data_IF_295463242544
#
_entry.id   IF_295463242544
#
_cell.length_a   1.000
_cell.length_b   1.000
_cell.length_c   1.000
_cell.angle_alpha   90.00
_cell.angle_beta   90.00
_cell.angle_gamma   90.00
#
_symmetry.space_group_name_H-M   'P 1'
#
loop_
_entity.id
_entity.type
_entity.pdbx_description
1 polymer ?
#
# COMPACT_ATOMS: atom_id res chain seq x y z
N UNK A 1 -17.23 28.42 -11.56
CA UNK A 1 -17.46 27.57 -12.89
C UNK A 1 -15.91 26.74 -12.14
N UNK A 2 -16.36 25.48 -11.47
CA UNK A 2 -15.14 24.39 -11.44
C UNK A 2 -15.11 23.36 -12.94
N UNK A 3 -14.29 23.67 -13.32
CA UNK A 3 -13.98 22.55 -14.63
C UNK A 3 -14.03 21.39 -14.04
N UNK A 4 -14.61 20.19 -14.31
CA UNK A 4 -15.13 18.95 -14.24
C UNK A 4 -13.89 18.57 -15.06
N UNK A 5 -12.60 17.72 -14.29
CA UNK A 5 -11.73 17.23 -15.35
C UNK A 5 -12.16 15.31 -15.16
N UNK A 6 -12.30 15.09 -16.43
CA UNK A 6 -12.27 13.90 -16.85
C UNK A 6 -10.92 12.60 -16.63
N UNK A 7 -11.16 12.31 -15.16
CA UNK A 7 -10.33 11.11 -15.19
C UNK A 7 -9.98 9.96 -15.68
N UNK A 8 -9.50 9.51 -16.83
CA UNK A 8 -9.11 8.15 -17.11
C UNK A 8 -8.65 7.04 -16.35
N UNK A 9 -9.52 6.32 -15.10
CA UNK A 9 -8.79 6.04 -14.03
C UNK A 9 -8.96 4.24 -15.00
N UNK A 10 -7.81 3.83 -15.02
CA UNK A 10 -8.32 2.58 -15.62
C UNK A 10 -6.37 1.97 -16.15
N UNK A 11 -5.65 2.54 -15.69
CA UNK A 11 -3.68 2.40 -15.95
C UNK A 11 -3.34 1.93 -14.67
N UNK A 12 -3.15 2.49 -13.47
CA UNK A 12 -2.57 2.94 -12.49
C UNK A 12 -2.08 2.31 -11.56
N UNK A 13 -2.63 0.34 -11.69
CA UNK A 13 -2.36 -0.28 -10.32
C UNK A 13 -1.06 -1.33 -11.32
N UNK A 14 -0.82 -1.55 -12.98
CA UNK A 14 0.46 -2.30 -13.23
C UNK A 14 1.52 -1.50 -13.27
N UNK A 15 1.40 -0.12 -13.09
CA UNK A 15 2.32 0.93 -13.87
C UNK A 15 3.32 1.17 -12.27
N UNK A 16 2.49 1.08 -11.32
CA UNK A 16 2.81 1.33 -9.18
C UNK A 16 3.66 -0.18 -9.79
N UNK A 17 3.56 -1.14 -10.11
CA UNK A 17 5.02 -2.85 -9.71
C UNK A 17 6.03 -2.05 -10.98
N UNK A 18 5.86 -1.31 -11.71
CA UNK A 18 7.04 -0.87 -12.65
C UNK A 18 7.91 0.46 -12.07
N UNK A 19 8.13 1.01 -11.24
CA UNK A 19 8.65 1.70 -10.23
C UNK A 19 9.18 0.87 -9.22
N UNK A 20 10.14 0.09 -9.49
CA UNK A 20 11.16 -0.33 -8.22
C UNK A 20 12.24 0.26 -8.41
N UNK A 21 12.73 0.98 -7.57
CA UNK A 21 14.73 1.13 -6.82
C UNK A 21 14.82 -0.13 -6.90
N UNK A 22 16.03 0.03 -8.12
CA UNK A 22 16.47 -1.40 -8.32
C UNK A 22 17.28 -1.59 -6.84
N UNK A 23 17.82 -3.12 -6.44
CA UNK A 23 18.78 -3.24 -5.62
C UNK A 23 19.60 -2.07 -4.48
N UNK A 24 19.23 -2.58 -3.07
CA UNK A 24 20.28 -1.86 -2.46
C UNK A 24 20.51 -3.30 -1.37
N UNK A 25 21.92 -3.45 -1.72
CA UNK A 25 23.22 -4.11 -0.92
C UNK A 25 22.98 -3.20 0.10
N UNK A 26 22.55 -2.66 0.94
CA UNK A 26 23.15 -1.55 1.84
C UNK A 26 21.64 -2.42 3.06
N UNK A 27 21.94 -2.20 4.06
CA UNK A 27 21.20 -2.01 4.80
C UNK A 27 19.67 -1.37 5.52
N UNK A 28 19.33 -1.03 4.59
CA UNK A 28 18.06 -0.16 4.17
C UNK A 28 16.84 -1.18 4.47
N UNK A 29 16.02 -0.72 5.14
CA UNK A 29 14.42 -1.14 5.84
C UNK A 29 13.60 -1.81 4.05
N UNK A 30 13.77 -3.03 3.67
CA UNK A 30 13.06 -3.37 2.88
C UNK A 30 11.32 -2.49 2.76
N UNK A 31 11.30 -1.53 1.73
CA UNK A 31 10.14 -0.96 1.44
C UNK A 31 8.93 -1.69 1.11
N UNK A 32 7.69 -1.69 1.54
CA UNK A 32 6.67 -2.85 0.76
C UNK A 32 5.93 -2.07 -0.01
N UNK A 33 5.71 -2.29 -1.29
CA UNK A 33 4.53 -1.05 -1.81
C UNK A 33 3.31 -1.21 -1.40
N UNK A 34 2.60 -1.82 -0.56
CA UNK A 34 1.39 -2.27 0.15
C UNK A 34 1.36 -1.12 1.01
N UNK A 35 2.54 -0.97 2.41
CA UNK A 35 2.60 -0.72 3.23
C UNK A 35 3.38 0.97 3.49
N UNK A 36 4.17 0.87 2.88
CA UNK A 36 5.29 2.04 3.39
C UNK A 36 5.42 3.40 2.41
N UNK A 37 4.17 3.18 1.77
CA UNK A 37 3.83 4.96 1.14
C UNK A 37 2.55 5.66 2.75
N UNK A 38 3.22 6.09 3.78
CA UNK A 38 2.87 7.00 3.89
C UNK A 38 3.49 7.89 4.49
N UNK A 39 2.72 9.09 4.49
CA UNK A 39 3.69 10.29 4.65
C UNK A 39 2.87 10.86 6.25
N UNK A 40 4.08 11.82 6.42
CA UNK A 40 4.43 12.73 8.10
C UNK A 40 2.85 13.35 7.24
N UNK A 41 1.92 13.32 8.88
CA UNK A 41 0.72 14.63 8.26
C UNK A 41 0.61 15.82 9.27
N UNK A 42 1.15 15.12 10.72
CA UNK A 42 1.57 16.35 11.49
C UNK A 42 3.20 16.34 11.81
N UNK A 43 3.30 17.61 11.85
CA UNK A 43 4.42 18.14 12.32
C UNK A 43 4.78 19.45 13.22
N UNK A 44 5.20 19.09 14.23
CA UNK A 44 5.00 20.80 15.36
C UNK A 44 6.20 21.96 13.86
N UNK A 45 5.99 23.01 14.71
CA UNK A 45 6.56 23.88 13.35
C UNK A 45 7.77 24.32 13.75
N UNK A 46 8.33 24.32 12.89
CA UNK A 46 9.97 24.23 12.93
C UNK A 46 10.94 24.65 13.35
N UNK A 47 9.93 25.94 13.84
CA UNK A 47 10.20 27.39 14.54
C UNK A 47 9.76 27.82 15.41
N UNK A 48 9.61 26.98 16.53
CA UNK A 48 8.67 27.58 17.89
C UNK A 48 8.83 28.60 18.73
N UNK A 49 10.43 28.51 18.45
CA UNK A 49 11.39 30.05 18.69
C UNK A 49 10.48 31.51 18.67
N UNK A 50 10.30 31.45 17.34
CA UNK A 50 10.14 32.52 16.71
C UNK A 50 8.46 32.82 17.02
N UNK A 51 7.58 32.11 17.31
CA UNK A 51 5.99 32.55 17.80
C UNK A 51 5.87 33.35 19.17
N UNK A 52 5.03 33.85 19.07
CA UNK A 52 4.55 34.99 20.36
C UNK A 52 4.14 33.58 21.08
N UNK A 53 3.73 34.24 22.59
CA UNK A 53 2.67 33.19 23.54
C UNK A 53 1.71 32.91 23.33
N UNK A 54 0.97 34.20 22.82
CA UNK A 54 -0.63 34.01 22.01
C UNK A 54 -0.52 32.86 20.87
N UNK A 55 0.38 33.01 19.64
CA UNK A 55 0.39 32.12 18.51
C UNK A 55 0.87 30.57 19.01
N UNK A 56 1.91 30.24 20.12
CA UNK A 56 2.08 29.35 21.13
C UNK A 56 0.44 28.39 21.34
N UNK A 57 0.27 29.18 21.98
CA UNK A 57 -1.33 28.66 23.03
C UNK A 57 -2.46 28.37 21.95
N UNK A 58 -2.10 29.64 20.58
CA UNK A 58 -3.56 29.08 19.59
C UNK A 58 -2.91 27.87 18.88
N UNK A 59 -1.66 27.49 18.08
CA UNK A 59 -1.24 26.58 18.21
C UNK A 59 -1.77 25.10 18.39
N UNK A 60 -1.46 25.16 20.17
CA UNK A 60 -1.50 24.05 20.76
C UNK A 60 -3.32 23.95 20.73
N UNK A 61 -3.84 24.95 21.06
CA UNK A 61 -5.39 24.80 20.58
C UNK A 61 -6.13 24.05 19.91
N UNK A 62 -5.34 24.28 18.11
CA UNK A 62 -5.91 23.39 17.20
C UNK A 62 -5.44 22.48 17.35
N UNK A 63 -3.99 21.97 17.57
CA UNK A 63 -3.90 20.85 17.63
C UNK A 63 -4.33 19.68 18.45
N UNK A 64 -4.59 20.16 19.72
CA UNK A 64 -5.18 19.09 20.80
C UNK A 64 -7.07 19.79 20.32
N UNK A 65 -7.29 20.53 19.54
CA UNK A 65 -9.30 20.08 19.09
C UNK A 65 -8.70 18.79 17.78
N UNK A 66 -7.90 18.65 16.81
CA UNK A 66 -7.56 18.08 15.81
C UNK A 66 -7.81 16.42 16.57
N UNK A 67 -6.83 16.66 17.47
CA UNK A 67 -6.32 15.26 18.13
C UNK A 67 -7.99 14.83 18.65
N UNK A 68 -8.17 15.65 19.42
CA UNK A 68 -9.92 14.90 19.83
C UNK A 68 -10.81 14.50 19.05
N UNK A 69 -10.64 15.44 17.42
CA UNK A 69 -11.28 14.79 16.88
C UNK A 69 -11.15 13.64 15.95
N UNK A 70 -9.82 13.41 16.15
CA UNK A 70 -8.92 11.77 15.13
C UNK A 70 -9.43 11.03 16.60
N UNK A 71 -9.18 11.36 17.91
CA UNK A 71 -9.44 9.69 18.91
C UNK A 71 -10.87 9.89 18.92
N UNK A 72 -11.32 10.19 18.41
CA UNK A 72 -13.35 9.95 18.51
C UNK A 72 -13.89 8.98 17.55
N UNK A 73 -12.59 9.25 15.87
CA UNK A 73 -13.37 8.02 14.83
C UNK A 73 -12.07 7.11 15.04
N UNK A 74 -10.93 6.79 15.69
CA UNK A 74 -9.86 6.25 15.75
C UNK A 74 -10.65 4.84 16.82
N UNK A 75 -9.85 3.74 15.87
CA UNK A 75 -9.72 2.63 16.82
C UNK A 75 -8.47 2.24 17.25
N UNK A 76 -8.35 1.30 18.77
CA UNK A 76 -7.21 0.93 18.84
C UNK A 76 -6.31 0.50 18.17
N UNK A 77 -5.07 0.90 18.44
CA UNK A 77 -3.95 1.14 17.71
C UNK A 77 -4.16 -0.70 17.33
N UNK A 78 -3.72 -1.77 18.15
CA UNK A 78 -3.71 -3.24 18.24
C UNK A 78 -5.04 -3.74 16.96
N UNK A 79 -6.23 -3.32 17.32
CA UNK A 79 -7.54 -3.49 16.63
C UNK A 79 -7.28 -3.09 14.82
N UNK A 80 -7.12 -1.62 14.85
CA UNK A 80 -6.44 -1.09 13.58
C UNK A 80 -5.40 -1.66 12.50
N UNK A 81 -4.50 -2.61 13.44
CA UNK A 81 -3.38 -2.99 12.73
C UNK A 81 -3.68 -4.38 12.16
N UNK A 82 -4.53 -4.99 13.29
CA UNK A 82 -5.43 -6.13 13.05
C UNK A 82 -6.27 -6.39 11.49
N UNK A 83 -7.17 -5.31 11.93
CA UNK A 83 -7.81 -5.09 10.43
C UNK A 83 -7.30 -4.76 9.16
N UNK A 84 -6.29 -3.86 9.41
CA UNK A 84 -5.34 -3.55 7.90
C UNK A 84 -4.67 -4.73 7.39
N UNK A 85 -3.76 -5.80 8.27
CA UNK A 85 -3.37 -6.49 8.08
C UNK A 85 -4.76 -8.07 6.99
N UNK A 86 -5.91 -7.85 7.93
CA UNK A 86 -6.80 -8.80 7.22
C UNK A 86 -7.30 -8.42 5.84
N UNK A 87 -7.41 -7.34 5.77
CA UNK A 87 -8.08 -6.53 4.15
C UNK A 87 -6.53 -6.53 3.37
N UNK A 88 -5.11 -6.24 4.00
CA UNK A 88 -4.66 -6.85 2.97
C UNK A 88 -3.99 -8.19 2.86
N UNK A 89 -4.77 -9.36 3.63
CA UNK A 89 -4.67 -10.58 3.32
C UNK A 89 -5.86 -10.80 2.57
N UNK A 90 -6.82 -10.52 1.90
CA UNK A 90 -8.30 -10.45 1.60
C UNK A 90 -7.61 -10.14 -0.24
N UNK A 91 -6.66 -9.16 -0.19
CA UNK A 91 -6.23 -8.43 -1.56
C UNK A 91 -5.17 -9.60 -1.31
N UNK A 92 -4.38 -9.87 -1.03
CA UNK A 92 -3.47 -11.08 -1.79
C UNK A 92 -4.09 -12.32 -2.21
N UNK A 93 -5.56 -12.62 -1.35
CA UNK A 93 -5.98 -13.41 -1.84
C UNK A 93 -6.34 -13.45 -3.09
N UNK A 94 -6.61 -12.16 -3.85
CA UNK A 94 -7.36 -11.62 -5.17
C UNK A 94 -6.15 -11.91 -5.86
N UNK A 95 -4.69 -11.51 -5.53
CA UNK A 95 -3.27 -11.56 -5.90
C UNK A 95 -3.09 -12.97 -6.52
N UNK A 96 -3.29 -13.34 -5.43
CA UNK A 96 -3.19 -15.25 -5.40
C UNK A 96 -4.09 -15.97 -6.98
N UNK A 97 -5.42 -15.49 -6.77
CA UNK A 97 -5.72 -15.62 -8.37
C UNK A 97 -5.21 -15.74 -9.57
N UNK A 98 -4.15 -15.39 -9.63
CA UNK A 98 -3.51 -15.24 -11.19
C UNK A 98 -3.14 -16.24 -11.39
N UNK A 99 -3.20 -17.28 -10.52
CA UNK A 99 -2.00 -18.65 -10.88
C UNK A 99 -3.77 -19.36 -11.81
N UNK A 100 -4.78 -19.33 -11.13
CA UNK A 100 -6.29 -19.94 -11.76
C UNK A 100 -6.33 -18.97 -13.32
N UNK A 101 -6.02 -17.50 -13.31
CA UNK A 101 -6.11 -17.05 -14.69
C UNK A 101 -5.36 -17.38 -15.78
N UNK A 102 -3.58 -17.67 -15.41
CA UNK A 102 -2.89 -18.29 -15.95
C UNK A 102 -3.19 -19.13 -16.84
N UNK A 103 -3.89 -20.49 -16.37
CA UNK A 103 -4.67 -21.71 -17.08
C UNK A 103 -5.62 -21.13 -17.67
N UNK A 104 -6.45 -20.19 -17.28
CA UNK A 104 -7.42 -19.82 -18.28
C UNK A 104 -7.07 -19.04 -19.61
N UNK A 105 -5.90 -18.73 -19.48
CA UNK A 105 -5.34 -17.58 -20.19
C UNK A 105 -4.54 -18.62 -21.62
N UNK A 106 -4.10 -19.42 -20.85
CA UNK A 106 -3.44 -20.95 -22.03
C UNK A 106 -4.59 -21.21 -22.59
N UNK A 107 -5.83 -21.90 -22.06
CA UNK A 107 -7.09 -22.20 -23.08
C UNK A 107 -7.64 -21.44 -23.61
N UNK A 108 -7.87 -20.43 -23.58
CA UNK A 108 -8.73 -18.81 -23.99
C UNK A 108 -7.34 -18.39 -24.99
N UNK A 109 -5.88 -18.48 -25.24
CA UNK A 109 -5.21 -17.88 -26.30
C UNK A 109 -4.49 -19.13 -26.76
N UNK A 110 -5.01 -20.51 -26.86
CA UNK A 110 -4.30 -21.85 -27.21
C UNK A 110 -2.90 -21.78 -27.16
N UNK A 111 -2.36 -21.87 -25.87
CA UNK A 111 -1.27 -21.97 -26.26
C UNK A 111 -0.47 -23.32 -25.86
N UNK A 112 0.73 -23.81 -26.75
CA UNK A 112 0.93 -25.27 -26.97
C UNK A 112 2.18 -24.99 -26.78
N UNK A 113 2.57 -26.34 -26.64
CA UNK A 113 4.02 -26.43 -26.42
C UNK A 113 4.94 -25.81 -25.31
N UNK A 114 6.28 -25.71 -25.34
CA UNK A 114 7.31 -25.20 -24.72
C UNK A 114 6.83 -24.34 -23.97
N UNK A 115 6.36 -23.28 -24.17
CA UNK A 115 5.70 -21.72 -23.70
C UNK A 115 4.07 -21.94 -22.79
N UNK A 116 3.96 -22.97 -22.95
CA UNK A 116 2.69 -23.09 -22.37
C UNK A 116 2.95 -24.09 -20.95
N UNK A 117 4.30 -25.13 -20.85
CA UNK A 117 4.69 -25.81 -19.97
C UNK A 117 5.58 -25.02 -19.03
N UNK A 118 5.79 -23.83 -19.73
CA UNK A 118 7.05 -22.84 -18.73
C UNK A 118 5.78 -22.14 -17.83
N UNK A 119 4.75 -21.67 -18.60
CA UNK A 119 3.60 -20.81 -17.84
C UNK A 119 2.73 -21.67 -16.53
N UNK A 120 2.59 -23.17 -16.96
CA UNK A 120 2.58 -23.69 -15.92
C UNK A 120 3.51 -23.97 -14.66
N UNK A 121 4.36 -24.26 -15.30
CA UNK A 121 5.71 -24.15 -14.54
C UNK A 121 5.72 -22.89 -13.02
N UNK A 122 5.77 -21.69 -13.74
CA UNK A 122 5.97 -20.75 -13.29
C UNK A 122 4.49 -20.44 -12.20
N UNK A 123 3.53 -20.80 -12.30
CA UNK A 123 1.99 -20.76 -11.50
C UNK A 123 2.08 -21.85 -11.06
N UNK A 124 2.53 -23.04 -10.75
CA UNK A 124 3.03 -23.70 -9.90
C UNK A 124 3.46 -23.20 -8.84
N UNK A 125 4.92 -22.87 -8.92
CA UNK A 125 6.26 -22.71 -8.13
C UNK A 125 5.39 -21.37 -7.39
N UNK A 126 4.95 -20.68 -7.93
CA UNK A 126 4.28 -19.30 -7.58
C UNK A 126 3.24 -19.43 -6.59
N UNK A 127 2.32 -20.24 -6.67
CA UNK A 127 1.15 -20.59 -5.61
C UNK A 127 1.68 -21.27 -4.61
N UNK A 128 2.89 -22.37 -4.92
CA UNK A 128 3.74 -23.36 -3.71
C UNK A 128 4.46 -22.36 -2.78
N UNK A 129 5.26 -21.29 -3.57
CA UNK A 129 5.86 -20.58 -2.61
C UNK A 129 5.20 -19.45 -2.13
N UNK A 130 4.24 -18.55 -2.40
CA UNK A 130 3.28 -17.62 -1.54
C UNK A 130 2.52 -18.27 -0.80
N UNK A 131 1.77 -19.57 -1.06
CA UNK A 131 1.50 -20.16 -0.17
C UNK A 131 2.11 -20.27 1.43
N UNK A 132 3.14 -20.91 1.19
CA UNK A 132 3.92 -21.46 1.99
C UNK A 132 4.69 -20.06 3.07
N UNK A 133 5.44 -18.73 2.23
CA UNK A 133 5.54 -17.83 2.93
C UNK A 133 4.24 -17.41 3.66
N UNK A 134 3.15 -17.51 3.31
CA UNK A 134 1.89 -16.38 3.95
C UNK A 134 1.78 -17.06 5.35
N UNK A 135 2.01 -18.20 5.53
CA UNK A 135 2.18 -19.58 7.02
C UNK A 135 3.19 -18.72 8.13
N UNK A 136 3.41 -17.89 7.68
CA UNK A 136 4.80 -17.19 8.60
C UNK A 136 4.47 -15.83 8.78
N UNK A 137 3.01 -15.71 8.74
CA UNK A 137 2.71 -13.43 8.28
C UNK A 137 2.00 -13.57 9.75
N UNK A 138 2.10 -13.34 10.20
CA UNK A 138 1.16 -12.68 11.99
C UNK A 138 0.95 -11.48 12.05
N UNK A 139 1.63 -10.69 11.78
CA UNK A 139 1.83 -9.18 11.89
C UNK A 139 1.82 -7.70 10.67
N UNK A 140 1.68 -7.12 10.13
CA UNK A 140 2.27 -6.30 9.45
C UNK A 140 3.51 -5.81 8.75
N UNK A 141 4.86 -6.01 10.18
CA UNK A 141 6.16 -6.24 9.95
C UNK A 141 6.93 -7.79 9.11
N UNK A 142 5.75 -8.62 9.56
CA UNK A 142 6.09 -10.03 8.57
C UNK A 142 5.60 -9.68 7.28
N UNK A 143 4.54 -9.13 7.33
CA UNK A 143 4.14 -8.94 6.16
C UNK A 143 4.74 -8.04 4.95
N UNK A 144 5.50 -7.52 5.64
CA UNK A 144 6.67 -6.95 4.75
C UNK A 144 7.73 -7.37 3.99
N UNK A 145 8.06 -8.14 4.35
CA UNK A 145 8.86 -9.01 3.63
C UNK A 145 8.21 -10.06 2.69
N UNK A 146 7.21 -10.73 3.20
CA UNK A 146 6.47 -11.26 2.32
C UNK A 146 5.71 -10.64 1.13
N UNK A 147 5.38 -9.51 1.25
CA UNK A 147 5.00 -9.04 -0.06
C UNK A 147 6.20 -8.53 -0.53
N UNK A 148 7.34 -8.25 -0.63
CA UNK A 148 8.25 -7.88 -1.80
C UNK A 148 8.53 -9.66 -2.10
N UNK A 149 8.81 -10.34 -1.09
CA UNK A 149 8.68 -11.85 -2.31
C UNK A 149 7.58 -12.53 -3.08
N UNK A 150 6.46 -11.86 -2.55
CA UNK A 150 4.88 -11.86 -3.53
C UNK A 150 5.69 -11.08 -4.77
N UNK A 151 5.79 -9.56 -4.69
CA UNK A 151 6.30 -9.04 -5.85
C UNK A 151 7.53 -9.79 -6.35
N UNK A 152 8.47 -10.02 -6.20
CA UNK A 152 9.74 -10.57 -7.19
C UNK A 152 8.99 -12.14 -7.77
N UNK A 153 8.20 -13.01 -7.21
CA UNK A 153 8.12 -14.06 -7.56
C UNK A 153 7.14 -13.72 -8.82
N UNK A 154 6.23 -12.23 -8.67
CA UNK A 154 5.27 -11.87 -9.16
C UNK A 154 5.75 -11.63 -10.91
N UNK A 155 6.83 -10.85 -10.44
CA UNK A 155 7.55 -9.94 -11.37
C UNK A 155 8.59 -10.93 -12.83
N UNK A 156 9.15 -12.00 -11.64
CA UNK A 156 9.67 -12.78 -12.61
C UNK A 156 8.57 -14.17 -13.34
N UNK A 157 7.72 -13.85 -12.83
CA UNK A 157 6.62 -14.67 -14.41
C UNK A 157 5.99 -13.75 -15.23
N UNK A 158 5.70 -12.55 -14.64
CA UNK A 158 5.93 -11.24 -15.70
C UNK A 158 6.82 -11.00 -16.48
N UNK A 159 7.84 -11.06 -16.26
CA UNK A 159 9.04 -11.25 -17.33
C UNK A 159 9.12 -12.45 -18.11
N UNK A 160 8.72 -13.52 -18.03
CA UNK A 160 8.29 -14.88 -19.00
C UNK A 160 7.10 -14.32 -20.12
N UNK A 161 6.41 -13.95 -19.18
CA UNK A 161 5.16 -13.18 -20.29
C UNK A 161 5.49 -12.64 -21.42
N UNK A 162 6.66 -11.38 -21.24
CA UNK A 162 7.36 -10.56 -22.10
C UNK A 162 8.39 -11.40 -23.26
N UNK A 163 8.60 -12.50 -23.21
CA UNK A 163 9.35 -12.93 -23.61
C UNK A 163 8.13 -13.80 -25.20
N UNK A 164 7.29 -13.54 -25.19
CA UNK A 164 6.39 -13.81 -26.08
C UNK A 164 5.15 -12.75 -26.27
N UNK A 165 5.75 -12.12 -27.20
CA UNK A 165 5.08 -10.64 -28.18
C UNK A 165 3.69 -10.88 -28.42
N UNK A 166 3.07 -12.00 -28.74
CA UNK A 166 1.82 -12.34 -29.39
C UNK A 166 1.16 -12.52 -28.28
N UNK A 167 1.65 -13.86 -27.13
CA UNK A 167 1.14 -13.40 -25.79
C UNK A 167 0.54 -12.26 -24.91
N UNK A 168 1.49 -11.26 -24.69
CA UNK A 168 1.64 -10.15 -24.14
C UNK A 168 0.48 -9.08 -24.88
N UNK A 169 0.93 -9.24 -25.86
CA UNK A 169 -0.27 -7.83 -26.75
C UNK A 169 -1.58 -8.64 -26.91
N UNK A 170 -1.75 -9.80 -26.70
CA UNK A 170 -3.53 -10.14 -26.45
C UNK A 170 -4.08 -10.16 -25.37
N UNK A 171 -2.48 -10.60 -24.14
CA UNK A 171 -3.12 -9.94 -22.39
C UNK A 171 -3.24 -9.00 -22.04
N UNK A 172 -2.49 -7.83 -22.77
CA UNK A 172 -2.35 -6.11 -22.63
C UNK A 172 -4.01 -5.73 -23.13
N UNK A 173 -4.62 -6.45 -24.36
CA UNK A 173 -6.06 -5.95 -24.69
C UNK A 173 -6.71 -6.74 -24.05
N UNK A 174 -6.79 -7.98 -23.18
CA UNK A 174 -7.93 -8.25 -22.22
C UNK A 174 -8.19 -7.78 -21.09
N UNK A 175 -6.66 -6.86 -20.67
CA UNK A 175 -6.58 -6.42 -19.50
C UNK A 175 -7.53 -4.75 -19.55
N UNK A 176 -7.81 -4.61 -20.62
CA UNK A 176 -8.68 -3.73 -21.07
C UNK A 176 -10.37 -3.98 -20.91
N UNK A 177 -10.29 -5.17 -21.26
CA UNK A 177 -12.23 -5.74 -21.42
C UNK A 177 -12.24 -6.25 -20.23
N UNK A 178 -13.34 -5.77 -19.49
CA UNK A 178 -13.87 -6.62 -18.42
C UNK A 178 -14.57 -7.85 -18.59
N UNK A 179 -14.66 -8.17 -19.66
CA UNK A 179 -15.74 -9.14 -19.89
C UNK A 179 -14.34 -10.98 -20.13
N UNK A 180 -13.26 -10.32 -20.13
CA UNK A 180 -12.26 -11.66 -20.56
C UNK A 180 -11.57 -11.98 -18.97
N UNK A 181 -11.27 -13.30 -18.76
CA UNK A 181 -10.65 -13.62 -18.22
C UNK A 181 -9.92 -12.41 -16.78
N UNK A 182 -8.88 -12.25 -18.02
CA UNK A 182 -7.78 -11.08 -17.40
C UNK A 182 -8.32 -9.99 -17.09
N UNK A 183 -9.34 -9.23 -17.69
CA UNK A 183 -10.23 -8.17 -17.25
C UNK A 183 -11.04 -7.76 -16.02
N UNK A 184 -11.58 -9.18 -15.97
CA UNK A 184 -12.12 -9.66 -14.52
C UNK A 184 -11.33 -9.87 -13.41
N UNK A 185 -10.47 -10.31 -13.63
CA UNK A 185 -9.35 -10.56 -12.31
C UNK A 185 -8.84 -8.77 -11.73
N UNK A 186 -8.44 -8.31 -13.14
CA UNK A 186 -8.14 -7.03 -13.19
C UNK A 186 -8.98 -5.46 -12.13
N UNK A 187 -10.11 -6.34 -12.66
CA UNK A 187 -11.32 -5.36 -12.24
C UNK A 187 -11.36 -5.71 -10.61
N UNK A 188 -11.56 -7.25 -9.95
CA UNK A 188 -11.75 -7.66 -8.52
C UNK A 188 -10.45 -7.29 -7.94
N UNK A 189 -9.40 -6.96 -8.59
CA UNK A 189 -7.46 -6.68 -7.97
C UNK A 189 -7.90 -5.12 -7.51
N UNK A 190 -8.32 -3.98 -8.38
CA UNK A 190 -8.68 -2.88 -8.44
C UNK A 190 -9.31 -2.59 -7.17
N UNK A 191 -10.58 -3.27 -6.98
CA UNK A 191 -11.58 -2.73 -6.12
C UNK A 191 -11.26 -3.97 -4.66
N UNK A 192 -10.47 -4.86 -4.59
CA UNK A 192 -9.96 -5.24 -3.35
C UNK A 192 -9.00 -3.72 -2.55
N UNK A 193 -7.79 -3.69 -4.04
CA UNK A 193 -6.68 -2.86 -3.08
C UNK A 193 -7.23 -1.01 -2.84
N UNK A 194 -8.68 -0.66 -3.17
CA UNK A 194 -9.08 0.64 -3.20
C UNK A 194 -9.62 0.08 -1.54
N UNK A 195 -9.87 -1.17 -1.12
CA UNK A 195 -10.06 -1.29 0.66
C UNK A 195 -8.78 -1.74 0.83
N UNK A 196 -7.83 -1.76 1.11
CA UNK A 196 -6.58 -1.52 1.37
C UNK A 196 -6.39 -0.20 1.83
N UNK A 197 -6.45 0.55 0.31
CA UNK A 197 -5.81 1.97 0.60
C UNK A 197 -6.91 2.63 1.48
N UNK A 198 -8.01 2.60 1.40
CA UNK A 198 -9.10 3.03 2.45
C UNK A 198 -8.53 2.72 4.09
N UNK A 199 -8.23 1.22 4.72
CA UNK A 199 -7.86 1.41 5.89
C UNK A 199 -6.65 1.45 6.16
N UNK A 200 -5.52 1.80 5.37
CA UNK A 200 -4.28 2.67 5.34
C UNK A 200 -4.33 4.00 5.89
N UNK A 201 -5.25 4.53 4.95
CA UNK A 201 -6.03 6.09 5.98
C UNK A 201 -6.42 5.81 6.92
N UNK A 202 -6.94 4.58 7.67
CA UNK A 202 -7.52 4.72 8.92
C UNK A 202 -6.75 4.26 9.91
N UNK A 203 -5.79 3.52 9.66
CA UNK A 203 -4.58 3.23 10.44
C UNK A 203 -3.33 4.33 10.51
N UNK A 204 -4.22 5.41 9.49
CA UNK A 204 -2.84 6.70 9.21
C UNK A 204 -3.20 7.41 10.29
N UNK A 205 -4.27 7.37 11.25
CA UNK A 205 -4.79 8.41 11.94
C UNK A 205 -4.66 7.87 13.17
N UNK A 206 -4.17 6.68 13.69
CA UNK A 206 -3.39 6.40 14.62
C UNK A 206 -2.37 7.04 14.69
N UNK A 207 -1.26 7.03 13.56
CA UNK A 207 0.74 7.96 13.21
C UNK A 207 -0.45 8.98 13.38
N UNK A 208 -1.21 9.59 13.19
CA UNK A 208 -1.64 11.38 13.71
C UNK A 208 -1.60 11.86 15.05
N UNK A 209 -2.33 10.60 15.43
CA UNK A 209 -2.23 10.83 17.46
C UNK A 209 -0.80 11.00 17.64
N UNK A 210 -0.28 9.90 17.69
CA UNK A 210 1.13 9.83 17.81
C UNK A 210 1.87 11.62 17.15
N UNK A 211 1.82 11.89 16.24
CA UNK A 211 2.44 13.13 15.62
C UNK A 211 1.93 13.90 16.99
N UNK A 212 0.56 14.30 16.59
CA UNK A 212 -0.56 15.40 17.70
C UNK A 212 0.07 15.57 18.84
N UNK A 213 0.20 14.01 19.63
CA UNK A 213 0.30 14.28 20.79
C UNK A 213 2.43 15.08 21.38
N UNK A 214 2.75 14.51 20.44
CA UNK A 214 3.91 14.67 20.23
C UNK A 214 4.43 16.31 19.49
N UNK A 215 3.80 17.17 18.96
CA UNK A 215 3.63 18.37 18.57
C UNK A 215 3.10 19.42 19.61
N UNK A 216 1.84 18.63 20.33
CA UNK A 216 1.39 19.41 21.82
C UNK A 216 2.28 19.44 22.76
N UNK A 217 3.07 18.42 23.41
CA UNK A 217 4.35 18.17 23.55
C UNK A 217 5.11 19.57 23.88
N UNK A 218 5.85 19.28 22.57
CA UNK A 218 6.90 20.28 22.38
C UNK A 218 6.57 21.76 22.54
N UNK A 219 4.99 22.58 22.13
CA UNK A 219 4.53 23.05 21.98
C UNK A 219 4.65 23.43 23.45
N UNK A 220 4.23 22.87 24.35
CA UNK A 220 4.09 22.82 26.04
C UNK A 220 4.93 23.37 26.76
N UNK A 221 6.04 22.21 26.37
CA UNK A 221 7.53 22.21 26.97
C UNK A 221 7.94 23.89 26.41
N UNK A 222 7.86 24.69 25.47
CA UNK A 222 8.29 25.80 24.80
C UNK A 222 7.53 26.78 25.89
N UNK A 223 6.06 27.05 25.60
CA UNK A 223 5.45 27.72 26.87
C UNK A 223 5.88 27.95 27.77
N UNK A 224 5.68 26.76 28.41
CA UNK A 224 6.67 26.44 30.08
C UNK A 224 7.68 26.69 30.44
N UNK A 225 8.90 27.01 29.43
CA UNK A 225 10.20 27.25 29.17
C UNK A 225 10.30 29.09 29.42
N UNK A 226 9.15 29.86 28.68
CA UNK A 226 9.27 31.32 28.69
C UNK A 226 8.41 31.61 30.31
N UNK A 227 7.30 31.48 30.26
CA UNK A 227 6.61 31.53 31.60
C UNK A 227 7.27 31.12 33.18
N UNK A 228 8.54 30.94 32.75
CA UNK A 228 9.83 30.30 33.80
C UNK A 228 10.83 31.27 33.73
N UNK A 229 10.84 31.88 32.57
CA UNK A 229 12.01 33.09 32.35
C UNK A 229 11.34 34.53 32.44
N UNK A 230 9.92 34.51 32.47
CA UNK A 230 9.20 35.97 32.90
C UNK A 230 9.28 36.13 34.38
N UNK A 231 9.42 35.50 35.14
CA UNK A 231 9.23 35.22 36.43
C UNK A 231 10.97 35.97 37.23
#
# INVERSE_FOLDING_TARGET
MRRVLSSGKGLFCLLLALAGPAVLASGEVLKSPILDRVKVIYSAPANLENLTLEQLHAEKAAFAKELAAIQQVSDAPEVARQKFLETVFEHDDKRLQIVKIIHKLIDEYQIEGKFRDELIGYSNTFDQEIRNARKHVHTLDDYKSYDFRFSAVYMSMMLKFNESPEFRKRMAADMRNPNTSMGRYLKELDESYAAVLHEKYRIQNIYSVHELENAIALISEEISRRDATEL
#
